data_IF_833314336105
#
_entry.id   IF_833314336105
#
_cell.length_a   1.000
_cell.length_b   1.000
_cell.length_c   1.000
_cell.angle_alpha   90.00
_cell.angle_beta   90.00
_cell.angle_gamma   90.00
#
_symmetry.space_group_name_H-M   'P 1'
#
loop_
_entity.id
_entity.type
_entity.pdbx_description
1 polymer ?
#
# COMPACT_ATOMS: atom_id res chain seq x y z
N UNK A 1 -30.21 -12.99 0.22
CA UNK A 1 -28.60 -12.67 1.48
C UNK A 1 -27.77 -12.83 0.14
N UNK A 2 -27.10 -12.09 -0.25
CA UNK A 2 -25.57 -12.12 -1.60
C UNK A 2 -25.01 -12.05 -0.59
N UNK A 3 -23.71 -13.18 -0.69
CA UNK A 3 -22.59 -13.81 -0.81
C UNK A 3 -22.02 -12.65 -1.19
N UNK A 4 -21.18 -12.18 -0.41
CA UNK A 4 -20.45 -10.96 -0.96
C UNK A 4 -18.76 -12.09 -1.56
N UNK A 5 -18.95 -11.50 -2.74
CA UNK A 5 -17.93 -12.35 -4.19
C UNK A 5 -16.77 -11.91 -3.18
N UNK A 6 -16.06 -13.06 -2.66
CA UNK A 6 -14.70 -13.09 -2.27
C UNK A 6 -14.14 -12.32 -3.20
N UNK A 7 -12.99 -11.30 -3.31
CA UNK A 7 -12.51 -11.23 -4.23
C UNK A 7 -11.36 -11.90 -4.44
N UNK A 8 -11.50 -13.06 -5.49
CA UNK A 8 -10.46 -14.62 -5.85
C UNK A 8 -9.23 -14.04 -5.88
N UNK A 9 -8.73 -12.89 -6.23
CA UNK A 9 -7.13 -12.61 -7.11
C UNK A 9 -6.97 -11.53 -5.74
N UNK A 10 -6.34 -12.50 -4.24
CA UNK A 10 -5.35 -11.89 -3.46
C UNK A 10 -4.27 -13.25 -2.47
N UNK A 11 -3.31 -12.27 -1.42
CA UNK A 11 -3.12 -13.23 -0.79
C UNK A 11 -3.84 -13.76 0.11
N UNK A 12 -4.39 -14.70 0.12
CA UNK A 12 -5.19 -15.70 1.05
C UNK A 12 -4.69 -15.87 2.69
N UNK A 13 -3.29 -15.64 3.06
CA UNK A 13 -2.83 -15.37 4.54
C UNK A 13 -1.75 -14.78 4.35
N UNK A 14 -1.54 -13.87 4.61
CA UNK A 14 -0.21 -12.84 5.79
C UNK A 14 0.44 -13.40 6.90
N UNK A 15 1.20 -13.74 6.99
CA UNK A 15 2.07 -14.07 7.97
C UNK A 15 3.46 -13.19 8.37
N UNK A 16 3.48 -13.16 9.87
CA UNK A 16 4.94 -12.23 10.04
C UNK A 16 5.67 -13.31 10.88
N UNK A 17 7.01 -12.47 11.08
CA UNK A 17 7.88 -13.38 12.16
C UNK A 17 7.46 -12.61 13.77
N UNK A 18 7.38 -13.59 14.68
CA UNK A 18 7.29 -13.12 16.12
C UNK A 18 8.10 -12.87 16.86
N UNK A 19 8.20 -11.54 16.15
CA UNK A 19 9.96 -10.79 16.95
C UNK A 19 9.39 -8.95 17.41
N UNK A 20 10.16 -8.31 17.95
CA UNK A 20 9.75 -7.07 18.27
C UNK A 20 9.81 -6.72 16.80
N UNK A 21 8.33 -5.46 16.56
CA UNK A 21 7.71 -4.81 15.64
C UNK A 21 7.29 -5.96 14.84
N UNK A 22 6.47 -6.99 15.24
CA UNK A 22 6.13 -8.05 14.34
C UNK A 22 4.29 -6.78 13.91
N UNK A 23 3.76 -6.26 14.84
CA UNK A 23 2.64 -5.55 14.17
C UNK A 23 3.05 -4.81 13.00
N UNK A 24 4.20 -3.59 13.19
CA UNK A 24 4.63 -2.78 11.89
C UNK A 24 5.03 -3.60 10.47
N UNK A 25 5.63 -4.95 11.26
CA UNK A 25 5.98 -6.08 10.27
C UNK A 25 4.60 -6.43 9.33
N UNK A 26 3.44 -6.53 10.09
CA UNK A 26 2.10 -6.89 9.65
C UNK A 26 1.52 -6.02 9.28
N UNK A 27 1.48 -4.40 9.38
CA UNK A 27 0.89 -3.37 8.67
C UNK A 27 1.72 -3.23 7.24
N UNK A 28 3.41 -3.56 7.43
CA UNK A 28 3.79 -3.05 6.31
C UNK A 28 3.28 -4.14 4.69
N UNK A 29 3.33 -5.67 5.52
CA UNK A 29 2.35 -6.65 4.37
C UNK A 29 1.41 -6.63 3.96
N UNK A 30 0.48 -6.14 5.07
CA UNK A 30 -0.84 -5.52 4.60
C UNK A 30 -1.32 -4.47 3.72
N UNK A 31 -0.29 -3.46 3.83
CA UNK A 31 -0.29 -2.30 3.06
C UNK A 31 0.59 -2.60 1.44
N UNK A 32 1.12 -3.18 1.79
CA UNK A 32 2.05 -4.38 0.58
C UNK A 32 0.76 -4.81 -0.45
N UNK A 33 0.60 -5.53 0.33
CA UNK A 33 -0.38 -6.58 -0.56
C UNK A 33 -1.92 -5.82 -0.89
N UNK A 34 -2.47 -5.22 0.20
CA UNK A 34 -3.40 -3.88 -0.40
C UNK A 34 -3.33 -3.39 -1.77
N UNK A 35 -1.51 -2.56 -1.65
CA UNK A 35 -1.47 -2.06 -3.02
C UNK A 35 -1.44 -2.90 -4.72
N UNK A 36 -0.95 -3.77 -4.43
CA UNK A 36 -0.93 -5.06 -5.30
C UNK A 36 -2.40 -5.85 -5.79
N UNK A 37 -2.77 -5.88 -5.10
CA UNK A 37 -4.17 -6.33 -5.33
C UNK A 37 -4.99 -5.88 -6.25
N UNK A 38 -5.22 -4.96 -6.79
CA UNK A 38 -5.30 -4.51 -8.13
C UNK A 38 -4.77 -5.11 -9.25
N UNK A 39 -3.56 -5.50 -9.31
CA UNK A 39 -2.66 -6.04 -10.23
C UNK A 39 -3.11 -7.74 -10.25
N UNK A 40 -2.99 -8.21 -9.23
CA UNK A 40 -3.59 -9.69 -8.64
C UNK A 40 -4.80 -9.92 -9.19
N UNK A 41 -5.81 -9.02 -9.69
CA UNK A 41 -7.13 -9.17 -10.04
C UNK A 41 -7.08 -8.86 -11.65
N UNK A 42 -6.06 -8.18 -11.94
CA UNK A 42 -5.99 -8.17 -13.59
C UNK A 42 -5.24 -9.06 -14.26
N UNK A 43 -4.32 -9.63 -13.60
CA UNK A 43 -3.42 -11.04 -13.98
C UNK A 43 -4.15 -12.59 -13.63
N UNK A 44 -5.42 -12.01 -12.71
CA UNK A 44 -5.82 -13.59 -12.22
C UNK A 44 -4.95 -13.89 -11.28
N UNK A 45 -4.03 -13.63 -10.40
CA UNK A 45 -3.19 -14.29 -9.68
C UNK A 45 -3.94 -14.67 -8.45
N UNK A 46 -3.83 -15.41 -7.83
CA UNK A 46 -3.88 -15.95 -6.33
C UNK A 46 -3.18 -16.52 -5.49
N UNK A 47 -2.37 -16.37 -4.70
CA UNK A 47 -1.22 -16.60 -4.30
C UNK A 47 -1.62 -16.96 -2.20
N UNK A 48 -1.64 -18.56 -1.67
CA UNK A 48 -1.94 -18.50 -0.36
C UNK A 48 -1.42 -18.14 0.46
N UNK A 49 -0.30 -17.68 0.35
CA UNK A 49 0.39 -17.13 1.67
C UNK A 49 1.56 -15.77 1.22
N UNK A 50 1.89 -14.91 1.73
CA UNK A 50 2.43 -13.31 1.71
C UNK A 50 3.28 -13.34 3.05
N UNK A 51 4.31 -14.31 3.65
CA UNK A 51 5.39 -13.74 4.36
C UNK A 51 6.79 -13.07 4.81
N UNK A 52 6.72 -12.56 5.82
CA UNK A 52 7.82 -12.42 6.11
C UNK A 52 9.26 -12.94 6.40
N UNK A 53 10.40 -13.47 6.16
CA UNK A 53 10.81 -14.23 6.75
C UNK A 53 12.46 -12.83 7.02
N UNK A 54 13.41 -13.91 7.38
CA UNK A 54 15.13 -13.31 7.79
C UNK A 54 15.74 -14.84 7.27
N UNK A 55 16.20 -14.89 6.22
CA UNK A 55 17.31 -15.94 6.30
C UNK A 55 18.83 -15.47 6.21
N UNK A 56 19.63 -16.57 6.26
CA UNK A 56 20.77 -16.60 7.31
C UNK A 56 21.74 -15.16 5.80
N UNK A 57 21.76 -15.80 4.49
CA UNK A 57 21.88 -15.18 3.87
C UNK A 57 21.43 -13.63 3.55
N UNK A 58 22.32 -12.58 3.77
CA UNK A 58 21.78 -11.06 4.12
C UNK A 58 21.32 -10.35 2.68
N UNK A 59 22.28 -11.00 1.50
CA UNK A 59 21.58 -10.73 0.56
C UNK A 59 20.09 -11.24 -0.02
N UNK A 60 19.60 -12.13 -0.07
CA UNK A 60 18.18 -12.72 -0.19
C UNK A 60 17.41 -11.50 0.62
N UNK A 61 16.61 -11.16 -0.72
CA UNK A 61 15.42 -10.40 -0.15
C UNK A 61 14.46 -10.32 -0.22
N UNK A 62 13.69 -11.53 -0.90
CA UNK A 62 12.78 -12.08 -1.41
C UNK A 62 12.96 -13.78 -1.45
N UNK A 63 12.01 -14.61 -1.86
CA UNK A 63 12.03 -15.37 -2.75
C UNK A 63 10.44 -16.13 -3.04
N UNK A 64 9.97 -16.52 -4.43
CA UNK A 64 8.79 -17.16 -4.56
C UNK A 64 8.66 -18.70 -4.62
N UNK A 65 8.05 -19.38 -3.66
CA UNK A 65 8.28 -20.59 -3.39
C UNK A 65 6.31 -21.35 -4.21
N UNK A 66 5.47 -20.32 -4.80
CA UNK A 66 4.34 -20.55 -4.94
C UNK A 66 4.39 -21.02 -6.54
N UNK A 67 4.03 -22.33 -6.58
CA UNK A 67 3.62 -22.54 -7.99
C UNK A 67 2.17 -22.51 -8.55
N UNK A 68 2.34 -21.79 -9.67
CA UNK A 68 1.06 -21.44 -10.55
C UNK A 68 0.00 -23.01 -10.32
N UNK A 69 -1.16 -22.67 -10.07
CA UNK A 69 -2.30 -23.92 -10.06
C UNK A 69 -2.06 -24.76 -9.20
N UNK A 70 -0.73 -25.08 -8.27
CA UNK A 70 -0.43 -26.09 -7.21
C UNK A 70 -1.26 -25.56 -5.58
N UNK A 71 -2.33 -24.20 -5.69
CA UNK A 71 -2.74 -24.22 -4.57
C UNK A 71 -2.12 -24.11 -3.32
N UNK A 72 -0.96 -24.58 -3.50
CA UNK A 72 -0.04 -24.41 -2.13
C UNK A 72 1.21 -23.70 -2.17
N UNK A 73 2.09 -23.01 -1.68
CA UNK A 73 2.91 -22.11 -1.95
C UNK A 73 2.85 -20.92 -1.24
N UNK A 74 4.26 -19.79 -0.95
CA UNK A 74 4.35 -18.90 -0.62
C UNK A 74 5.34 -17.76 -0.97
N UNK A 75 4.98 -16.50 -1.30
CA UNK A 75 5.91 -15.56 -1.78
C UNK A 75 6.28 -14.76 -0.31
N UNK A 76 7.80 -15.06 0.20
CA UNK A 76 8.15 -14.64 1.19
C UNK A 76 9.14 -13.38 1.23
N UNK A 77 9.65 -12.09 1.52
CA UNK A 77 9.86 -10.82 1.77
C UNK A 77 10.83 -10.78 3.30
N UNK A 78 11.83 -10.05 2.92
CA UNK A 78 12.90 -9.93 3.86
C UNK A 78 12.45 -7.91 3.93
N UNK A 79 11.83 -7.94 5.26
CA UNK A 79 11.60 -6.62 5.39
C UNK A 79 12.47 -5.46 6.44
N UNK A 80 13.45 -6.47 6.90
CA UNK A 80 14.21 -5.97 7.92
C UNK A 80 15.89 -6.17 7.74
N UNK A 81 16.68 -4.95 8.01
CA UNK A 81 17.80 -5.31 7.75
C UNK A 81 18.68 -6.42 8.44
N UNK A 82 19.22 -7.42 7.43
CA UNK A 82 20.40 -8.07 8.28
C UNK A 82 20.93 -8.27 9.73
N UNK A 83 21.72 -6.55 9.67
CA UNK A 83 22.32 -6.60 11.20
C UNK A 83 21.40 -5.97 12.30
N UNK A 84 20.48 -5.10 11.68
CA UNK A 84 19.56 -4.54 12.64
C UNK A 84 17.90 -5.43 12.12
N UNK A 85 17.69 -5.82 13.21
CA UNK A 85 15.54 -6.65 12.85
C UNK A 85 14.89 -5.71 13.80
N UNK A 86 15.43 -4.46 14.32
CA UNK A 86 14.39 -3.26 14.30
C UNK A 86 14.32 -2.48 13.43
N UNK A 87 14.95 -2.20 12.34
CA UNK A 87 15.18 -1.39 11.07
C UNK A 87 14.31 -2.03 9.58
N UNK A 88 13.26 -1.78 9.29
CA UNK A 88 12.79 -2.32 8.16
C UNK A 88 13.39 -1.43 6.92
N UNK A 89 13.36 -1.81 5.54
CA UNK A 89 13.38 -1.52 4.58
C UNK A 89 12.40 -0.60 4.25
N UNK A 90 12.42 0.65 3.54
CA UNK A 90 11.36 1.41 2.64
C UNK A 90 10.28 1.01 1.89
N UNK A 91 9.03 1.28 2.40
CA UNK A 91 8.19 1.00 1.32
C UNK A 91 8.13 0.22 0.00
N UNK A 92 8.50 1.50 -0.92
CA UNK A 92 9.11 1.61 -2.04
C UNK A 92 9.53 0.19 -2.29
N UNK A 93 11.33 -0.26 -1.59
CA UNK A 93 11.90 -1.26 -1.58
C UNK A 93 10.93 -2.81 -1.26
N UNK A 94 10.43 -2.57 -0.63
CA UNK A 94 9.77 -3.85 0.03
C UNK A 94 8.96 -4.17 -1.27
N UNK A 95 7.96 -3.30 -1.65
CA UNK A 95 7.19 -3.33 -3.35
C UNK A 95 8.12 -3.73 -4.06
N UNK A 96 8.66 -3.13 -4.92
CA UNK A 96 10.00 -3.50 -6.04
C UNK A 96 10.19 -5.22 -5.95
N UNK A 97 10.65 -5.61 -4.39
CA UNK A 97 11.24 -6.89 -4.77
C UNK A 97 9.51 -7.88 -4.43
N UNK A 98 8.32 -7.35 -3.87
CA UNK A 98 7.12 -8.00 -4.28
C UNK A 98 7.12 -8.36 -5.69
N UNK A 99 7.01 -7.19 -6.15
CA UNK A 99 6.77 -7.21 -7.43
C UNK A 99 7.98 -8.16 -8.79
N UNK A 100 8.93 -8.42 -8.30
CA UNK A 100 10.23 -8.67 -8.34
C UNK A 100 9.73 -10.38 -8.59
N UNK A 101 9.18 -10.89 -7.01
CA UNK A 101 8.52 -12.21 -6.86
C UNK A 101 6.97 -12.92 -7.49
N UNK A 102 6.47 -11.64 -7.61
CA UNK A 102 5.36 -11.79 -8.30
C UNK A 102 5.32 -11.89 -9.95
N UNK A 103 6.36 -11.55 -10.34
CA UNK A 103 7.26 -12.22 -11.80
C UNK A 103 7.10 -13.32 -12.11
N UNK A 104 7.85 -13.95 -10.89
CA UNK A 104 8.31 -15.39 -10.94
C UNK A 104 7.14 -16.01 -10.86
N UNK A 105 6.06 -15.49 -10.24
CA UNK A 105 4.49 -16.52 -11.10
C UNK A 105 4.68 -17.11 -12.22
N UNK A 106 4.95 -16.17 -13.23
CA UNK A 106 4.93 -16.44 -14.32
C UNK A 106 6.10 -16.89 -15.23
N UNK A 107 7.32 -16.19 -14.99
CA UNK A 107 9.39 -16.22 -15.32
C UNK A 107 9.86 -16.88 -13.93
N UNK A 108 10.16 -18.37 -13.89
CA UNK A 108 11.56 -18.89 -12.89
C UNK A 108 12.66 -17.80 -12.95
N UNK A 109 12.70 -18.03 -14.77
CA UNK A 109 14.44 -17.55 -14.87
C UNK A 109 14.24 -15.72 -15.25
N UNK A 110 15.46 -15.46 -14.89
CA UNK A 110 15.71 -13.99 -15.18
C UNK A 110 16.25 -13.61 -16.52
N UNK A 111 15.84 -14.18 -17.42
CA UNK A 111 15.53 -13.58 -18.82
C UNK A 111 14.84 -12.64 -19.50
N UNK A 112 15.29 -12.39 -20.79
CA UNK A 112 14.15 -11.26 -21.16
C UNK A 112 12.80 -10.52 -20.90
N UNK A 113 11.74 -12.31 -21.39
CA UNK A 113 10.33 -11.97 -20.55
C UNK A 113 10.25 -11.67 -19.01
N UNK A 114 11.15 -12.60 -18.10
CA UNK A 114 10.93 -12.14 -16.94
C UNK A 114 11.32 -10.60 -16.93
N UNK A 115 11.92 -9.53 -17.49
CA UNK A 115 12.23 -8.23 -17.26
C UNK A 115 10.96 -7.44 -17.82
N UNK A 116 10.61 -8.19 -18.80
CA UNK A 116 9.64 -7.27 -19.45
C UNK A 116 8.20 -7.70 -18.80
N UNK A 117 7.80 -8.54 -18.16
CA UNK A 117 6.76 -8.82 -17.21
C UNK A 117 7.09 -7.57 -16.16
N UNK A 118 8.28 -7.94 -15.40
CA UNK A 118 8.08 -7.16 -14.36
C UNK A 118 8.24 -5.21 -14.24
N UNK A 119 8.97 -5.15 -15.57
CA UNK A 119 8.50 -3.62 -16.32
C UNK A 119 6.89 -3.41 -16.43
N UNK A 120 6.05 -4.35 -16.80
CA UNK A 120 5.34 -4.03 -17.14
C UNK A 120 4.51 -3.68 -15.91
N UNK A 121 4.09 -4.80 -14.61
CA UNK A 121 3.96 -4.66 -13.42
C UNK A 121 4.19 -3.60 -12.63
N UNK A 122 5.67 -3.09 -12.93
CA UNK A 122 5.63 -2.03 -11.79
C UNK A 122 5.22 -0.35 -13.18
N UNK A 123 5.18 -0.34 -14.10
CA UNK A 123 4.30 0.71 -14.81
C UNK A 123 2.75 0.63 -14.38
N UNK A 124 2.11 -0.29 -14.27
CA UNK A 124 0.67 -0.47 -13.71
C UNK A 124 1.08 -0.16 -12.34
N UNK A 125 2.00 -0.73 -11.45
CA UNK A 125 1.76 -0.30 -9.96
C UNK A 125 1.86 1.12 -9.79
N UNK A 126 3.25 2.15 -10.46
CA UNK A 126 2.76 3.96 -10.67
C UNK A 126 1.74 4.33 -10.78
N UNK A 127 1.15 4.00 -12.06
CA UNK A 127 -0.06 4.27 -12.80
C UNK A 127 -1.48 4.10 -11.61
N UNK A 128 -1.15 2.99 -11.01
CA UNK A 128 -2.07 3.06 -9.69
C UNK A 128 -2.04 3.73 -8.50
N UNK A 129 -0.66 4.09 -8.44
CA UNK A 129 -0.52 4.76 -7.06
C UNK A 129 -0.88 6.49 -7.00
N UNK A 130 -0.37 6.59 -8.60
CA UNK A 130 -1.11 8.07 -8.68
C UNK A 130 -2.54 8.33 -8.87
N UNK A 131 -2.96 7.16 -9.35
CA UNK A 131 -4.44 7.60 -9.20
C UNK A 131 -4.93 7.20 -8.10
N UNK A 132 -4.11 7.00 -6.90
CA UNK A 132 -4.53 6.41 -5.73
C UNK A 132 -4.92 5.03 -5.65
N UNK A 133 -5.37 4.45 -6.75
CA UNK A 133 -6.09 2.95 -6.54
C UNK A 133 -5.22 2.05 -5.41
N UNK A 134 -6.02 1.22 -4.64
CA UNK A 134 -5.51 0.25 -3.97
C UNK A 134 -6.67 -1.33 -4.03
N UNK A 135 -6.51 -2.21 -3.01
CA UNK A 135 -7.61 -3.04 -2.83
C UNK A 135 -7.85 -3.56 -4.09
N UNK A 136 -9.81 -3.60 -4.10
CA UNK A 136 -10.28 -4.27 -5.00
C UNK A 136 -10.08 -3.45 -6.55
N UNK A 137 -9.51 -1.92 -6.30
CA UNK A 137 -9.40 -1.46 -7.70
C UNK A 137 -10.59 0.04 -7.80
N UNK A 138 -11.53 -0.45 -6.96
CA UNK A 138 -12.67 0.52 -7.25
C UNK A 138 -12.20 1.82 -6.25
N UNK A 139 -12.16 2.72 -7.11
CA UNK A 139 -11.82 4.41 -6.98
C UNK A 139 -10.51 4.57 -5.77
N UNK A 140 -10.73 5.84 -5.11
CA UNK A 140 -9.19 6.84 -4.09
C UNK A 140 -9.53 5.67 -2.85
N UNK A 141 -8.64 4.64 -2.36
CA UNK A 141 -8.61 4.05 -1.27
C UNK A 141 -7.86 4.60 0.01
N UNK A 142 -7.46 5.82 -0.52
CA UNK A 142 -7.31 6.89 0.90
C UNK A 142 -8.22 6.76 2.27
N UNK A 143 -7.16 6.65 3.08
CA UNK A 143 -7.77 6.95 4.63
C UNK A 143 -8.34 8.24 4.38
N UNK A 144 -9.62 8.30 4.34
CA UNK A 144 -10.38 10.09 4.55
C UNK A 144 -9.86 10.57 5.30
N UNK A 145 -8.61 11.48 5.01
CA UNK A 145 -7.88 12.76 6.02
C UNK A 145 -8.75 13.91 6.86
N UNK A 146 -10.19 13.23 6.81
CA UNK A 146 -11.40 14.37 6.94
C UNK A 146 -11.87 15.23 5.57
N UNK A 147 -12.96 15.66 5.45
CA UNK A 147 -13.47 16.60 4.41
C UNK A 147 -12.47 17.88 4.17
N UNK A 148 -11.55 18.08 3.91
CA UNK A 148 -10.71 19.93 3.49
C UNK A 148 -11.87 20.27 3.17
N UNK A 149 -12.18 21.57 4.34
CA UNK A 149 -12.58 22.83 4.05
C UNK A 149 -14.24 22.46 4.78
N UNK A 150 -14.47 21.44 5.39
CA UNK A 150 -15.75 21.08 6.02
C UNK A 150 -15.41 21.24 7.09
N UNK A 151 -15.70 22.01 8.34
CA UNK A 151 -15.84 22.59 9.51
C UNK A 151 -17.46 22.21 9.99
N UNK A 152 -18.13 21.01 9.99
CA UNK A 152 -19.18 20.80 10.29
C UNK A 152 -20.48 19.95 9.19
N UNK A 153 -21.38 19.26 10.58
CA UNK A 153 -22.56 18.67 9.51
C UNK A 153 -23.28 20.36 9.44
N UNK A 154 -23.80 20.66 8.53
CA UNK A 154 -24.48 21.47 8.01
C UNK A 154 -24.22 22.74 6.86
N UNK A 155 -22.81 23.24 7.29
CA UNK A 155 -22.84 24.21 6.25
C UNK A 155 -22.29 24.22 4.74
N UNK A 156 -23.31 23.41 4.32
CA UNK A 156 -24.13 24.08 2.69
C UNK A 156 -24.76 25.50 3.03
N UNK A 157 -23.78 26.57 2.19
CA UNK A 157 -24.29 28.13 2.65
C UNK A 157 -24.69 28.45 4.02
N UNK A 158 -23.67 29.18 4.89
CA UNK A 158 -24.04 29.89 5.59
C UNK A 158 -24.78 31.34 5.09
N UNK A 159 -25.02 31.55 6.28
CA UNK A 159 -26.00 32.94 6.35
C UNK A 159 -24.91 33.86 5.34
N UNK A 160 -25.09 35.59 4.56
CA UNK A 160 -24.33 36.23 4.38
C UNK A 160 -23.66 36.79 5.60
N UNK A 161 -24.74 37.15 7.12
CA UNK A 161 -24.30 37.80 8.10
C UNK A 161 -23.29 36.45 8.70
N UNK A 162 -23.48 35.65 8.78
CA UNK A 162 -22.36 34.41 9.35
C UNK A 162 -20.51 34.85 8.83
N UNK A 163 -20.96 34.66 7.48
CA UNK A 163 -20.06 34.76 6.51
C UNK A 163 -19.07 36.18 6.68
N UNK A 164 -19.70 37.54 7.08
CA UNK A 164 -19.09 38.77 7.61
C UNK A 164 -18.58 38.93 8.75
N UNK A 165 -19.09 38.15 10.02
CA UNK A 165 -18.39 38.16 10.90
C UNK A 165 -17.44 37.20 10.97
N UNK A 166 -17.17 36.25 10.04
CA UNK A 166 -16.33 34.99 9.98
C UNK A 166 -14.99 35.79 8.94
N UNK A 167 -15.13 36.85 8.07
CA UNK A 167 -13.98 37.29 7.79
C UNK A 167 -13.85 38.61 8.31
N UNK A 168 -14.91 39.24 9.44
CA UNK A 168 -14.17 40.35 10.37
C UNK A 168 -13.23 39.95 11.27
N UNK A 169 -13.83 38.99 12.01
CA UNK A 169 -12.63 38.34 12.59
C UNK A 169 -11.62 37.40 12.02
N UNK A 170 -11.39 36.98 11.32
CA UNK A 170 -10.09 36.39 9.88
C UNK A 170 -9.05 37.70 9.78
N UNK A 171 -9.97 39.02 9.57
CA UNK A 171 -9.11 39.89 9.18
C UNK A 171 -8.57 40.72 10.49
N UNK A 172 -9.33 40.71 12.05
CA UNK A 172 -8.60 41.26 12.76
C UNK A 172 -7.41 40.08 13.61
N UNK A 173 -7.65 38.72 13.03
CA UNK A 173 -6.82 38.27 13.43
C UNK A 173 -5.19 38.00 12.73
N UNK A 174 -5.52 38.45 11.10
CA UNK A 174 -4.13 38.82 10.42
C UNK A 174 -3.60 39.91 10.87
N UNK A 175 -4.23 40.83 11.03
CA UNK A 175 -3.90 42.64 11.49
C UNK A 175 -2.96 41.96 13.10
N UNK A 176 -3.36 41.41 13.86
CA UNK A 176 -2.84 40.80 15.14
C UNK A 176 -1.48 40.18 14.54
N UNK A 177 -1.74 39.41 13.65
CA UNK A 177 -0.48 38.67 13.43
C UNK A 177 0.66 38.76 13.04
N UNK A 178 -0.21 40.31 11.48
CA UNK A 178 0.74 41.13 11.20
C UNK A 178 1.95 41.85 12.41
N UNK A 179 1.43 42.30 13.37
CA UNK A 179 1.82 43.74 13.87
C UNK A 179 2.55 42.33 14.99
N UNK A 180 2.53 41.38 15.00
CA UNK A 180 3.42 40.53 16.03
C UNK A 180 4.58 39.92 15.35
N UNK A 181 4.79 40.14 13.89
CA UNK A 181 6.28 39.67 13.46
C UNK A 181 6.97 41.02 13.20
N UNK A 182 7.99 41.04 14.10
CA UNK A 182 8.94 42.43 13.49
C UNK A 182 9.48 41.94 12.59
#
# INVERSE_FOLDING_TARGET
MAAQKRDHYNFARITVLKQQGSEEAMALLKKAAHQVQPIMIRHKWSVPVLAEFSPRNPGLLGVNQYESGSGTGAIRLRLRRPTQNSVFYDFDFILGTLLHEMSHIVHQHHKEPFWKLYHELNVELDELMTKGIAGTGQGFDAPSAGRLGGKGPGAHNPSPAVLRAAMVKAAEERQRMQTLVP
#
